data_IF_803566517147
#
_entry.id   IF_803566517147
#
_cell.length_a   1.000
_cell.length_b   1.000
_cell.length_c   1.000
_cell.angle_alpha   90.00
_cell.angle_beta   90.00
_cell.angle_gamma   90.00
#
_symmetry.space_group_name_H-M   'P 1'
#
loop_
_entity.id
_entity.type
_entity.pdbx_description
1 polymer ?
#
# COMPACT_ATOMS: atom_id res chain seq x y z
N UNK A 1 -19.57 19.79 3.18
CA UNK A 1 -20.76 18.98 2.52
C UNK A 1 -21.44 19.65 1.50
N UNK A 2 -21.79 18.75 0.25
CA UNK A 2 -22.59 19.58 -0.88
C UNK A 2 -24.17 19.63 -0.74
N UNK A 3 -24.85 20.52 -0.74
CA UNK A 3 -26.01 20.95 -0.95
C UNK A 3 -26.71 19.45 -1.86
N UNK A 4 -27.98 18.82 -1.54
CA UNK A 4 -28.32 18.04 -2.53
C UNK A 4 -29.04 18.66 -3.69
N UNK A 5 -28.64 19.27 -4.01
CA UNK A 5 -29.99 20.35 -4.90
C UNK A 5 -28.34 20.91 -6.03
N UNK A 6 -26.98 20.21 -5.11
CA UNK A 6 -26.26 21.06 -6.10
C UNK A 6 -25.70 20.48 -7.87
N UNK A 7 -25.73 21.17 -8.70
CA UNK A 7 -25.33 20.49 -10.44
C UNK A 7 -24.23 19.45 -10.18
N UNK A 8 -24.32 18.47 -10.75
CA UNK A 8 -23.71 17.47 -10.86
C UNK A 8 -22.77 17.03 -9.51
N UNK A 9 -23.81 17.12 -8.27
CA UNK A 9 -23.21 16.61 -7.06
C UNK A 9 -22.75 14.98 -7.21
N UNK A 10 -23.16 14.41 -7.97
CA UNK A 10 -23.37 12.81 -7.88
C UNK A 10 -21.88 12.48 -8.08
N UNK A 11 -21.08 13.24 -9.45
CA UNK A 11 -20.07 13.44 -10.10
C UNK A 11 -18.56 13.80 -9.01
N UNK A 12 -19.28 14.71 -8.22
CA UNK A 12 -18.67 15.79 -7.73
C UNK A 12 -18.32 14.32 -6.35
N UNK A 13 -18.93 13.86 -6.13
CA UNK A 13 -19.00 13.08 -4.82
C UNK A 13 -18.11 11.91 -5.35
N UNK A 14 -18.30 11.86 -6.36
CA UNK A 14 -17.42 10.44 -7.19
C UNK A 14 -16.37 10.59 -7.23
N UNK A 15 -16.00 11.94 -7.76
CA UNK A 15 -14.49 12.40 -7.89
C UNK A 15 -14.18 11.98 -6.59
N UNK A 16 -14.51 13.32 -5.40
CA UNK A 16 -14.03 13.03 -3.74
C UNK A 16 -13.92 11.89 -3.60
N UNK A 17 -14.37 10.61 -3.48
CA UNK A 17 -13.99 9.21 -2.99
C UNK A 17 -12.59 8.94 -3.52
N UNK A 18 -12.61 8.77 -5.06
CA UNK A 18 -11.38 8.66 -6.08
C UNK A 18 -10.49 9.20 -5.68
N UNK A 19 -10.33 10.84 -5.49
CA UNK A 19 -9.09 11.82 -4.40
C UNK A 19 -8.55 11.18 -2.86
N UNK A 20 -9.99 10.26 -2.41
CA UNK A 20 -9.97 10.04 -1.45
C UNK A 20 -9.09 8.61 -0.94
N UNK A 21 -9.25 7.51 -2.20
CA UNK A 21 -8.67 6.71 -1.95
C UNK A 21 -7.18 6.86 -2.93
N UNK A 22 -7.19 7.90 -3.76
CA UNK A 22 -5.64 8.23 -3.85
C UNK A 22 -4.72 8.43 -3.28
N UNK A 23 -5.04 8.35 -1.94
CA UNK A 23 -3.63 9.55 -1.46
C UNK A 23 -3.33 8.11 -0.52
N UNK A 24 -4.09 7.18 0.70
CA UNK A 24 -3.55 6.05 0.98
C UNK A 24 -2.95 5.21 -0.02
N UNK A 25 -3.09 4.77 -1.48
CA UNK A 25 -2.65 4.23 -2.32
C UNK A 25 -1.42 4.79 -2.44
N UNK A 26 -1.11 6.04 -3.11
CA UNK A 26 0.44 6.36 -3.45
C UNK A 26 1.05 6.68 -1.85
N UNK A 27 0.36 6.28 -0.28
CA UNK A 27 1.53 6.07 0.32
C UNK A 27 1.68 4.63 0.30
N UNK A 28 0.59 3.60 0.38
CA UNK A 28 1.43 2.45 0.13
C UNK A 28 2.16 1.89 -0.78
N UNK A 29 2.50 2.89 -2.02
CA UNK A 29 3.14 2.35 -2.99
C UNK A 29 4.59 2.89 -2.31
N UNK A 30 4.83 3.87 -1.91
CA UNK A 30 5.76 4.59 -1.36
C UNK A 30 6.48 3.67 -0.09
N UNK A 31 5.63 3.10 0.50
CA UNK A 31 5.79 2.28 1.88
C UNK A 31 6.61 0.81 1.23
N UNK A 32 5.72 0.33 -0.53
CA UNK A 32 6.17 -0.45 -0.98
C UNK A 32 7.92 0.09 -1.79
N UNK A 33 8.51 0.71 -1.41
CA UNK A 33 10.02 1.34 -1.96
C UNK A 33 10.74 1.11 -0.63
N UNK A 34 10.18 1.58 0.57
CA UNK A 34 10.50 1.12 1.61
C UNK A 34 10.85 -0.27 2.24
N UNK A 35 10.23 -0.89 1.66
CA UNK A 35 9.74 -2.27 2.14
C UNK A 35 11.31 -3.21 1.15
N UNK A 36 11.22 -2.80 -0.17
CA UNK A 36 12.72 -2.98 -0.73
C UNK A 36 13.81 -2.79 -1.06
N UNK A 37 14.17 -1.57 -0.03
CA UNK A 37 15.12 -0.81 0.31
C UNK A 37 15.29 -1.47 1.75
N UNK A 38 14.26 -2.12 2.69
CA UNK A 38 14.39 -2.78 3.41
C UNK A 38 15.10 -4.31 3.34
N UNK A 39 14.84 -4.84 2.12
CA UNK A 39 15.92 -6.07 2.14
C UNK A 39 17.11 -5.97 1.33
N UNK A 40 17.05 -5.10 0.42
CA UNK A 40 19.11 -4.68 0.86
C UNK A 40 19.48 -4.38 1.55
N UNK A 41 19.31 -3.61 2.56
CA UNK A 41 19.61 -3.72 3.87
C UNK A 41 20.25 -4.82 4.53
N UNK A 42 19.00 -6.06 4.69
CA UNK A 42 19.28 -7.10 5.07
C UNK A 42 20.15 -8.11 4.16
N UNK A 43 19.92 -8.04 3.20
CA UNK A 43 20.83 -8.75 2.17
C UNK A 43 22.40 -8.62 1.45
N UNK A 44 22.73 -7.30 2.25
CA UNK A 44 24.21 -6.29 1.88
C UNK A 44 24.67 -5.74 3.02
N UNK A 45 23.74 -5.81 3.81
CA UNK A 45 24.16 -4.64 5.21
C UNK A 45 25.11 -5.57 5.98
N UNK A 46 26.01 -4.93 7.14
CA UNK A 46 26.64 -5.53 7.65
C UNK A 46 25.86 -6.36 9.25
N UNK A 47 26.27 -7.39 10.52
CA UNK A 47 25.59 -7.63 10.98
C UNK A 47 25.04 -6.54 11.87
N UNK A 48 25.21 -5.87 12.22
CA UNK A 48 24.87 -4.36 12.53
C UNK A 48 23.46 -4.00 12.38
N UNK A 49 23.21 -4.02 11.04
CA UNK A 49 21.72 -3.34 10.60
C UNK A 49 20.77 -4.52 10.01
N UNK A 50 21.71 -6.00 10.09
CA UNK A 50 20.67 -6.80 9.64
C UNK A 50 19.21 -6.74 10.26
N UNK A 51 19.35 -6.86 12.13
CA UNK A 51 18.03 -6.91 12.32
C UNK A 51 17.26 -5.65 12.57
N UNK A 52 17.67 -4.30 12.55
CA UNK A 52 17.27 -2.94 11.98
C UNK A 52 15.95 -3.19 10.18
N UNK A 53 16.85 -3.99 9.37
CA UNK A 53 16.48 -4.22 8.43
C UNK A 53 15.05 -5.14 8.25
N UNK A 54 15.59 -5.89 9.26
CA UNK A 54 14.23 -6.93 9.23
C UNK A 54 13.21 -6.11 9.89
N UNK A 55 12.75 -5.40 10.81
CA UNK A 55 12.34 -4.69 11.87
C UNK A 55 11.56 -3.74 10.85
N UNK A 56 12.29 -3.18 10.10
CA UNK A 56 11.89 -2.29 9.40
C UNK A 56 11.02 -3.00 7.90
N UNK A 57 11.32 -4.07 7.34
CA UNK A 57 10.06 -4.75 6.58
C UNK A 57 9.37 -4.90 7.11
N UNK A 58 9.12 -5.53 8.55
CA UNK A 58 8.08 -5.85 9.10
C UNK A 58 7.03 -4.43 9.73
N UNK A 59 7.57 -3.59 9.03
CA UNK A 59 6.77 -2.55 9.40
C UNK A 59 6.24 -1.99 8.76
N UNK A 60 7.00 -1.84 7.75
CA UNK A 60 6.59 -1.62 6.26
C UNK A 60 5.58 -2.29 5.78
N UNK A 61 5.67 -3.47 6.03
CA UNK A 61 4.80 -4.01 5.12
C UNK A 61 3.17 -3.96 5.71
N UNK A 62 3.55 -3.66 7.53
CA UNK A 62 2.02 -3.61 8.18
C UNK A 62 1.81 -2.43 8.04
N UNK A 63 2.22 -0.96 7.90
CA UNK A 63 1.98 -0.05 7.25
C UNK A 63 1.31 0.20 5.79
N UNK A 64 2.02 -0.52 4.99
CA UNK A 64 1.62 -0.59 3.58
C UNK A 64 0.27 -1.43 3.42
N UNK A 65 0.01 -2.77 4.35
CA UNK A 65 -1.33 -3.14 4.77
C UNK A 65 -2.56 -2.37 4.71
N UNK A 66 -2.39 -1.75 5.86
CA UNK A 66 -3.15 -0.56 6.73
C UNK A 66 -3.25 0.18 5.78
N UNK A 67 -2.96 0.95 4.85
CA UNK A 67 -2.84 1.90 3.90
C UNK A 67 -3.80 1.24 2.51
N UNK A 68 -3.56 -0.25 2.49
CA UNK A 68 -4.46 -0.10 1.66
C UNK A 68 -6.13 -0.47 1.69
N UNK A 69 -6.20 -0.60 2.99
CA UNK A 69 -7.28 -1.08 4.06
C UNK A 69 -8.05 0.35 3.82
N UNK A 70 -7.42 1.40 3.84
CA UNK A 70 -8.08 2.87 3.54
C UNK A 70 -8.43 2.94 2.46
N UNK A 71 -8.02 2.46 1.55
CA UNK A 71 -7.92 2.56 -0.18
C UNK A 71 -9.39 1.45 -0.03
N UNK A 72 -9.33 0.45 0.17
CA UNK A 72 -10.35 -0.28 0.39
C UNK A 72 -11.47 -0.03 0.40
N UNK A 73 -11.59 1.44 1.94
CA UNK A 73 -13.16 1.43 2.59
C UNK A 73 -13.22 2.68 1.37
N UNK A 74 -12.87 3.20 0.84
CA UNK A 74 -13.36 4.27 -0.06
C UNK A 74 -13.62 3.58 -1.46
N UNK A 75 -12.98 2.71 -1.67
CA UNK A 75 -13.84 1.80 -3.35
C UNK A 75 -14.79 1.80 -2.93
N UNK A 76 -15.21 1.14 -1.90
CA UNK A 76 -16.67 0.60 -1.79
C UNK A 76 -17.74 1.71 -1.75
N UNK A 77 -17.19 2.94 -1.78
CA UNK A 77 -18.44 3.92 -2.34
C UNK A 77 -18.54 4.59 -3.68
N UNK A 78 -17.32 4.36 -4.38
CA UNK A 78 -16.98 4.33 -6.02
C UNK A 78 -17.83 3.33 -6.57
N UNK A 79 -18.80 3.95 -7.68
CA UNK A 79 -19.44 3.33 -8.56
C UNK A 79 -18.70 2.94 -9.91
N UNK A 80 -18.11 3.60 -10.34
CA UNK A 80 -17.21 3.13 -11.72
C UNK A 80 -15.97 1.90 -11.57
N UNK A 81 -17.00 0.71 -11.64
CA UNK A 81 -16.33 -0.48 -11.74
C UNK A 81 -15.05 -0.89 -12.34
N UNK A 82 -14.69 0.40 -13.54
CA UNK A 82 -13.38 0.18 -13.69
C UNK A 82 -12.85 0.24 -13.01
N UNK A 83 -12.33 1.76 -12.72
CA UNK A 83 -11.56 2.45 -11.94
C UNK A 83 -11.37 1.51 -10.35
N UNK A 84 -12.31 0.71 -9.75
CA UNK A 84 -12.26 0.29 -8.59
C UNK A 84 -11.60 -1.58 -8.75
N UNK A 85 -11.91 -2.19 -10.55
CA UNK A 85 -10.99 -2.62 -10.71
C UNK A 85 -9.95 -2.55 -10.71
N UNK A 86 -9.13 -1.46 -11.49
CA UNK A 86 -7.97 -1.34 -11.64
C UNK A 86 -6.91 -0.86 -10.38
N UNK A 87 -7.60 -0.71 -9.58
CA UNK A 87 -6.83 -0.04 -8.11
C UNK A 87 -7.08 -1.75 -7.32
N UNK A 88 -7.76 -2.29 -7.37
CA UNK A 88 -7.85 -3.23 -6.04
C UNK A 88 -6.81 -4.63 -6.83
N UNK A 89 -6.73 -4.69 -8.58
CA UNK A 89 -5.68 -5.04 -9.16
C UNK A 89 -4.38 -4.71 -9.05
N UNK A 90 -4.14 -3.30 -8.66
CA UNK A 90 -2.85 -3.11 -8.34
C UNK A 90 -2.48 -3.04 -6.90
N UNK A 91 -3.37 -2.84 -6.27
CA UNK A 91 -2.92 -3.64 -4.53
C UNK A 91 -2.39 -4.82 -4.60
N UNK A 92 -3.50 -5.61 -5.02
CA UNK A 92 -3.03 -7.08 -4.85
C UNK A 92 -1.56 -7.52 -5.77
N UNK A 93 -1.39 -6.91 -6.93
CA UNK A 93 0.12 -7.49 -7.41
C UNK A 93 1.12 -6.84 -6.09
N UNK A 94 0.78 -5.39 -5.74
CA UNK A 94 2.19 -4.50 -5.15
C UNK A 94 2.09 -5.96 -3.53
N UNK A 95 0.74 -6.38 -3.09
CA UNK A 95 0.65 -6.81 -1.49
C UNK A 95 1.14 -8.44 -2.06
N UNK A 96 1.42 -8.65 -3.29
CA UNK A 96 1.52 -10.11 -3.95
C UNK A 96 3.26 -10.29 -3.88
N UNK A 97 3.70 -9.17 -4.00
CA UNK A 97 5.11 -8.78 -4.30
C UNK A 97 5.83 -8.28 -2.82
N UNK A 98 5.34 -7.85 -2.00
CA UNK A 98 5.57 -7.28 -0.74
C UNK A 98 5.96 -8.51 -0.14
N UNK A 99 4.71 -9.27 0.11
CA UNK A 99 4.89 -11.14 0.86
C UNK A 99 5.74 -11.71 0.07
N UNK A 100 6.39 -11.42 -0.75
CA UNK A 100 7.56 -12.51 -0.99
C UNK A 100 9.04 -11.87 -1.02
N UNK A 101 8.89 -10.89 -0.75
CA UNK A 101 10.19 -9.54 -0.49
C UNK A 101 10.18 -9.88 1.28
N UNK A 102 9.06 -9.41 2.12
CA UNK A 102 9.07 -10.09 3.72
C UNK A 102 9.50 -11.62 3.82
N UNK A 103 8.60 -12.90 2.82
CA UNK A 103 9.55 -13.87 3.44
C UNK A 103 11.24 -14.16 2.56
N UNK A 104 11.53 -13.72 1.96
CA UNK A 104 12.73 -13.50 1.70
C UNK A 104 13.72 -12.75 3.01
N UNK A 105 13.35 -11.27 3.10
CA UNK A 105 13.70 -10.82 4.58
C UNK A 105 13.73 -11.86 5.31
N UNK A 106 13.03 -12.77 5.89
CA UNK A 106 12.57 -13.79 7.07
C UNK A 106 14.04 -14.57 6.61
N UNK A 107 13.77 -15.21 5.73
CA UNK A 107 14.97 -16.52 5.09
C UNK A 107 16.40 -15.69 5.35
N UNK A 108 16.83 -14.79 5.03
CA UNK A 108 18.08 -13.95 5.28
C UNK A 108 18.52 -13.72 5.98
N UNK A 109 17.30 -13.45 7.05
CA UNK A 109 17.94 -12.81 8.45
C UNK A 109 18.11 -13.93 9.31
N UNK A 110 17.34 -15.03 9.32
CA UNK A 110 17.29 -16.46 9.81
C UNK A 110 18.52 -17.13 9.45
N UNK A 111 18.83 -17.16 8.15
CA UNK A 111 20.60 -17.60 7.45
C UNK A 111 21.92 -16.54 8.64
N UNK A 112 21.73 -15.32 8.72
CA UNK A 112 22.64 -14.84 9.39
C UNK A 112 23.01 -15.30 11.18
#
# INVERSE_FOLDING_TARGET
RLPKDTPDRTAVVQQAFKDAAAIPFALGKDIFVLLQLSEQVVRYGNAWVITDGAIAAMNARAAMRSAFYSVRINLKSITDKEYVHCMTGAMADIEQKAARIEETVEKEYQSR
#
